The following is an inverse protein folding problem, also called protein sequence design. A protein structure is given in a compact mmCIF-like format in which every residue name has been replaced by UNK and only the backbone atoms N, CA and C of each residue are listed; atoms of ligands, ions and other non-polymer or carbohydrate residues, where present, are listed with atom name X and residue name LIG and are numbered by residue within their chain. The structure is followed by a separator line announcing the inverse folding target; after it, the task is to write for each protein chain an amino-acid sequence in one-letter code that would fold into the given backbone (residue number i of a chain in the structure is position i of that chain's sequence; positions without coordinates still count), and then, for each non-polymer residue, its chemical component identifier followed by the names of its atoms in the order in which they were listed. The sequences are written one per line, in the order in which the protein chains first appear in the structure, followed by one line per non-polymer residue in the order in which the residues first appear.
data_IF_807100178843
#
_entry.id   IF_807100178843
#
_cell.length_a   1.000
_cell.length_b   1.000
_cell.length_c   1.000
_cell.angle_alpha   90.00
_cell.angle_beta   90.00
_cell.angle_gamma   90.00
#
_symmetry.space_group_name_H-M   'P 1'
#
loop_
_entity.id
_entity.type
_entity.pdbx_description
1 polymer ?
#
# COMPACT_ATOMS: atom_id res chain seq x y z
N UNK A 1 -20.07 -0.68 -0.76
CA UNK A 1 -20.05 0.36 -0.73
C UNK A 1 -18.79 0.86 -1.71
N UNK A 2 -18.74 0.61 -3.16
CA UNK A 2 -17.20 0.31 -3.38
C UNK A 2 -17.17 1.22 -4.94
N UNK A 3 -18.58 1.46 -5.02
CA UNK A 3 -18.89 1.90 -6.53
C UNK A 3 -18.47 3.75 -6.67
N UNK A 4 -18.14 4.22 -5.36
CA UNK A 4 -17.67 5.46 -6.08
C UNK A 4 -16.01 5.68 -5.54
N UNK A 5 -15.40 4.52 -5.64
CA UNK A 5 -13.84 4.63 -5.58
C UNK A 5 -13.22 4.89 -6.89
N UNK A 6 -12.38 6.11 -6.87
CA UNK A 6 -12.02 6.52 -8.40
C UNK A 6 -11.37 5.36 -9.33
N UNK A 7 -11.10 4.43 -8.58
CA UNK A 7 -10.18 2.91 -9.11
C UNK A 7 -10.97 1.67 -9.38
N UNK A 8 -12.44 1.57 -8.73
CA UNK A 8 -13.16 0.43 -8.28
C UNK A 8 -13.27 0.17 -9.66
N UNK A 9 -13.46 1.14 -10.62
CA UNK A 9 -14.17 0.36 -12.06
C UNK A 9 -13.00 -0.51 -12.55
N UNK A 10 -11.57 0.07 -12.89
CA UNK A 10 -10.67 -0.48 -12.99
C UNK A 10 -10.44 -2.20 -12.37
N UNK A 11 -10.15 -1.37 -11.01
CA UNK A 11 -9.73 -2.88 -10.12
C UNK A 11 -10.50 -3.88 -9.82
N UNK A 12 -11.95 -3.09 -9.82
CA UNK A 12 -13.13 -4.75 -9.95
C UNK A 12 -13.72 -5.02 -11.03
N UNK A 13 -13.46 -4.55 -12.72
CA UNK A 13 -14.22 -5.03 -13.60
C UNK A 13 -12.52 -5.89 -14.17
N UNK A 14 -11.73 -5.72 -13.64
CA UNK A 14 -10.55 -6.09 -14.83
C UNK A 14 -9.67 -7.12 -13.67
N UNK A 15 -9.99 -8.61 -14.38
CA UNK A 15 -9.01 -9.65 -13.83
C UNK A 15 -7.41 -9.46 -13.73
N UNK A 16 -7.06 -8.44 -13.29
CA UNK A 16 -5.94 -8.08 -12.57
C UNK A 16 -5.42 -8.92 -12.09
N UNK A 17 -4.26 -10.18 -12.20
CA UNK A 17 -3.67 -11.27 -11.31
C UNK A 17 -2.32 -10.70 -11.69
N UNK A 18 -1.62 -10.16 -12.51
CA UNK A 18 -0.17 -10.07 -13.02
C UNK A 18 0.51 -8.97 -12.73
N UNK A 19 -0.06 -8.21 -11.64
CA UNK A 19 0.61 -6.71 -11.66
C UNK A 19 2.33 -7.04 -10.82
N UNK A 20 2.98 -6.59 -11.28
CA UNK A 20 4.50 -6.60 -10.66
C UNK A 20 4.18 -4.95 -9.99
N UNK A 21 4.21 -4.29 -10.83
CA UNK A 21 4.07 -2.75 -10.27
C UNK A 21 2.90 -2.01 -10.46
N UNK A 22 2.27 -1.60 -8.99
CA UNK A 22 1.16 -1.05 -9.15
C UNK A 22 1.75 0.81 -8.94
N UNK A 23 1.20 1.56 -9.73
CA UNK A 23 1.87 3.07 -9.45
C UNK A 23 0.39 4.29 -9.22
N UNK A 24 0.03 4.61 -8.68
CA UNK A 24 -1.29 5.83 -8.31
C UNK A 24 -0.75 6.77 -8.41
N UNK A 25 -0.74 7.85 -8.72
CA UNK A 25 -0.67 9.27 -8.80
C UNK A 25 -1.60 10.45 -9.00
N UNK A 26 -1.85 11.41 -7.87
CA UNK A 26 -2.64 12.46 -8.18
C UNK A 26 -3.68 11.93 -8.58
N UNK A 27 -4.47 11.26 -7.92
CA UNK A 27 -5.64 10.80 -7.85
C UNK A 27 -6.32 11.33 -6.58
N UNK A 28 -6.79 12.62 -6.76
CA UNK A 28 -7.30 13.56 -5.11
C UNK A 28 -8.44 13.30 -4.71
N UNK A 29 -9.30 12.09 -4.99
CA UNK A 29 -10.20 11.86 -4.57
C UNK A 29 -10.08 10.44 -4.64
N UNK A 30 -9.18 9.76 -4.02
CA UNK A 30 -8.75 8.44 -3.78
C UNK A 30 -9.16 8.11 -2.43
N UNK A 31 -10.29 7.61 -1.88
CA UNK A 31 -9.90 7.43 -0.34
C UNK A 31 -9.67 5.96 0.14
N UNK A 32 -9.41 5.43 -0.22
CA UNK A 32 -8.92 3.74 -0.14
C UNK A 32 -8.91 2.82 -1.21
N UNK A 33 -7.57 2.01 -1.01
CA UNK A 33 -7.27 1.14 -2.12
C UNK A 33 -8.53 -0.04 -2.01
N UNK A 34 -8.77 -0.41 -3.17
CA UNK A 34 -9.49 -2.44 -3.23
C UNK A 34 -8.59 -2.99 -2.27
N UNK A 35 -9.51 -4.13 -1.51
CA UNK A 35 -8.87 -5.16 -0.56
C UNK A 35 -8.74 -6.19 -1.68
N UNK A 36 -9.17 -6.85 -2.41
CA UNK A 36 -9.02 -8.00 -3.32
C UNK A 36 -7.93 -7.86 -4.13
N UNK A 37 -7.19 -6.07 -4.52
CA UNK A 37 -6.10 -5.82 -5.21
C UNK A 37 -4.96 -6.77 -4.92
N UNK A 38 -4.63 -6.39 -3.58
CA UNK A 38 -3.27 -7.50 -3.08
C UNK A 38 -3.31 -9.06 -2.88
N UNK A 39 -4.35 -9.26 -2.53
CA UNK A 39 -4.67 -10.49 -3.12
C UNK A 39 -5.29 -11.28 -4.23
N UNK A 40 -5.31 -10.90 -5.11
CA UNK A 40 -5.12 -11.12 -6.47
C UNK A 40 -3.37 -11.03 -7.13
N UNK A 41 -2.81 -9.46 -6.77
CA UNK A 41 -1.58 -9.86 -7.39
C UNK A 41 -0.28 -10.35 -6.26
N UNK A 42 -0.07 -11.03 -5.93
CA UNK A 42 0.77 -12.13 -5.00
C UNK A 42 1.79 -11.86 -5.74
N UNK A 43 2.24 -11.64 -7.09
CA UNK A 43 3.74 -11.27 -7.86
C UNK A 43 3.87 -9.29 -7.77
N UNK A 44 3.26 -8.93 -7.70
CA UNK A 44 3.09 -7.32 -6.59
C UNK A 44 3.99 -7.03 -6.20
N UNK A 45 5.47 -6.18 -6.88
CA UNK A 45 6.59 -6.35 -6.51
C UNK A 45 7.00 -4.74 -5.50
N UNK A 46 6.24 -3.91 -6.28
CA UNK A 46 6.26 -2.74 -6.51
C UNK A 46 5.23 -1.34 -6.28
N UNK A 47 4.62 -0.66 -5.18
CA UNK A 47 3.35 -0.05 -4.53
C UNK A 47 4.23 0.79 -4.62
N UNK A 48 3.50 2.20 -5.49
CA UNK A 48 3.77 3.78 -5.46
C UNK A 48 2.87 4.67 -5.39
N UNK A 49 2.43 4.86 -4.37
CA UNK A 49 1.30 5.90 -4.08
C UNK A 49 1.50 7.73 -3.56
N UNK A 50 1.73 8.38 -5.28
CA UNK A 50 1.70 9.65 -5.10
C UNK A 50 0.77 10.62 -5.29
N UNK A 51 0.85 11.73 -4.19
CA UNK A 51 -0.12 12.94 -4.53
C UNK A 51 -1.87 12.43 -4.15
N UNK A 52 -1.98 11.40 -4.00
CA UNK A 52 -3.46 11.06 -3.12
C UNK A 52 -4.08 11.65 -2.03
N UNK A 53 -4.30 12.82 -1.96
CA UNK A 53 -4.47 13.75 -0.52
C UNK A 53 -5.33 13.04 0.15
N UNK A 54 -6.44 12.46 -0.45
CA UNK A 54 -7.23 11.89 -0.03
C UNK A 54 -7.32 10.57 0.98
N UNK A 55 -6.43 10.11 0.52
CA UNK A 55 -5.98 8.22 0.82
C UNK A 55 -6.06 8.60 2.24
N UNK A 56 -7.44 7.60 3.19
CA UNK A 56 -7.30 7.88 4.34
C UNK A 56 -6.78 6.48 5.01
N UNK A 57 -6.83 5.15 4.33
CA UNK A 57 -6.58 4.36 4.46
C UNK A 57 -5.79 3.34 3.22
N UNK A 58 -4.64 2.24 3.60
CA UNK A 58 -4.53 1.11 2.04
C UNK A 58 -5.15 -0.13 2.89
N UNK A 59 -5.85 -1.13 2.42
CA UNK A 59 -6.21 -2.29 3.02
C UNK A 59 -4.82 -3.63 3.67
N UNK A 60 -5.11 -3.97 4.46
CA UNK A 60 -4.41 -5.30 4.03
C UNK A 60 -3.75 -5.73 2.85
N UNK A 61 -2.00 -5.88 3.10
CA UNK A 61 -1.55 -6.19 1.81
C UNK A 61 -1.03 -7.91 2.05
N UNK A 62 -2.07 -8.43 2.03
CA UNK A 62 -2.33 -10.02 2.04
C UNK A 62 -2.64 -10.24 1.03
N UNK A 63 -1.36 -11.24 0.32
CA UNK A 63 -1.13 -12.10 -0.58
C UNK A 63 -0.09 -11.81 -1.59
N UNK A 64 0.40 -10.73 -0.89
CA UNK A 64 1.60 -9.71 -1.91
C UNK A 64 3.27 -9.52 -1.00
N UNK A 65 3.17 -10.12 0.33
CA UNK A 65 3.51 -9.97 1.40
C UNK A 65 5.24 -10.71 0.69
N UNK A 66 4.86 -11.63 0.15
CA UNK A 66 6.60 -12.69 -0.17
C UNK A 66 6.88 -11.69 -1.66
N UNK A 67 6.45 -11.09 -1.73
CA UNK A 67 7.02 -10.66 -3.10
C UNK A 67 7.47 -9.01 -3.25
N UNK A 68 6.55 -7.72 -2.35
CA UNK A 68 6.36 -6.93 -2.59
C UNK A 68 7.82 -6.45 -1.86
N UNK A 69 8.64 -5.66 -2.97
CA UNK A 69 10.13 -5.25 -2.49
C UNK A 69 10.17 -3.97 -2.19
N UNK A 70 9.54 -3.01 -2.85
CA UNK A 70 9.08 -2.07 -2.31
C UNK A 70 7.84 -0.83 -2.06
N UNK A 71 7.46 -0.36 -0.95
CA UNK A 71 6.72 0.29 -0.76
C UNK A 71 6.71 1.77 -1.02
N UNK A 72 5.87 2.87 -1.27
CA UNK A 72 6.66 4.09 -1.58
C UNK A 72 5.25 5.05 -1.46
N UNK A 73 5.29 6.10 -0.81
CA UNK A 73 3.85 6.45 -0.33
C UNK A 73 4.68 8.22 -0.11
N UNK A 74 4.20 8.98 -0.98
CA UNK A 74 3.81 10.21 -0.96
C UNK A 74 3.06 11.68 -0.96
N UNK A 75 3.07 12.33 -0.20
CA UNK A 75 2.24 13.37 -0.56
C UNK A 75 1.01 12.84 -0.06
N UNK A 76 0.69 12.07 0.44
CA UNK A 76 -0.95 11.42 1.04
C UNK A 76 -1.19 11.99 2.50
N UNK A 77 -1.94 13.12 2.36
CA UNK A 77 -2.14 13.93 3.56
C UNK A 77 -3.13 13.08 4.75
N UNK A 78 -3.86 12.36 4.35
CA UNK A 78 -5.43 11.90 4.52
C UNK A 78 -4.81 10.69 5.53
N UNK A 79 -3.95 10.14 5.06
CA UNK A 79 -3.00 8.75 5.45
C UNK A 79 -2.67 9.27 6.78
N UNK A 80 -3.83 8.38 7.41
CA UNK A 80 -3.28 8.04 9.32
C UNK A 80 -2.87 7.19 9.89
N UNK A 81 -3.09 5.86 8.97
CA UNK A 81 -2.21 4.68 9.47
C UNK A 81 -1.66 3.47 8.36
N UNK A 82 -0.86 3.07 8.70
CA UNK A 82 0.39 2.35 7.66
C UNK A 82 -0.85 0.71 7.90
N UNK A 83 -1.13 -0.35 7.27
CA UNK A 83 -2.32 -1.82 7.55
C UNK A 83 -0.83 -2.33 8.66
N UNK A 84 -1.95 -3.11 9.41
CA UNK A 84 -1.02 -3.66 10.68
C UNK A 84 -0.25 -4.86 10.22
N UNK A 85 -0.68 -5.44 8.66
CA UNK A 85 0.69 -6.45 8.52
C UNK A 85 1.50 -6.34 7.56
N UNK A 86 2.00 -5.22 7.72
CA UNK A 86 3.17 -4.17 7.36
C UNK A 86 4.25 -5.51 8.10
N UNK A 87 4.14 -5.72 9.01
CA UNK A 87 5.56 -6.12 9.52
C UNK A 87 5.89 -7.79 8.95
N UNK A 88 4.76 -8.52 7.92
CA UNK A 88 4.26 -9.78 7.39
C UNK A 88 5.05 -9.15 5.77
N UNK A 89 5.92 -8.43 5.53
CA UNK A 89 6.40 -8.20 3.99
C UNK A 89 7.37 -8.35 4.24
N UNK A 90 7.58 -10.09 4.27
CA UNK A 90 8.81 -10.72 4.44
C UNK A 90 9.78 -10.32 3.42
N UNK A 91 9.62 -9.80 1.87
CA UNK A 91 10.19 -9.05 0.96
C UNK A 91 10.82 -7.99 1.13
N UNK A 92 9.76 -7.23 1.61
CA UNK A 92 10.05 -5.32 1.66
C UNK A 92 11.67 -5.37 1.82
N UNK A 93 11.88 -4.93 0.69
CA UNK A 93 13.57 -4.00 0.93
C UNK A 93 13.79 -2.69 0.78
N UNK A 94 12.95 -1.59 0.70
CA UNK A 94 12.64 -0.36 1.31
C UNK A 94 11.26 -0.03 1.23
N UNK A 95 10.74 0.92 2.45
CA UNK A 95 10.01 1.47 2.69
C UNK A 95 9.95 3.19 2.68
N UNK A 96 9.42 3.84 1.74
CA UNK A 96 9.81 5.39 1.98
C UNK A 96 8.48 5.77 2.09
N UNK A 97 8.56 6.52 2.97
CA UNK A 97 7.66 7.67 3.05
C UNK A 97 8.02 9.01 3.16
N UNK A 98 6.98 9.65 2.68
CA UNK A 98 7.48 11.49 2.77
C UNK A 98 6.21 12.15 2.30
N UNK A 99 6.02 13.43 3.46
CA UNK A 99 5.34 14.77 3.59
C UNK A 99 3.97 13.92 3.82
N UNK A 100 3.52 12.79 4.32
CA UNK A 100 2.22 12.34 5.02
C UNK A 100 2.14 12.48 5.78
N UNK A 101 1.68 14.28 6.19
CA UNK A 101 1.40 15.15 7.26
C UNK A 101 0.41 14.27 8.76
N UNK A 102 -0.20 13.99 8.26
CA UNK A 102 -1.23 12.67 9.50
C UNK A 102 -1.06 11.23 9.76
N UNK A 103 0.38 10.77 8.83
CA UNK A 103 0.73 9.73 9.63
C UNK A 103 1.09 9.57 10.93
N UNK A 104 0.55 9.19 11.73
CA UNK A 104 0.76 8.86 13.02
C UNK A 104 1.25 7.45 13.67
N UNK A 105 0.92 6.30 12.63
CA UNK A 105 1.41 5.06 13.24
C UNK A 105 1.96 4.41 12.31
N UNK A 106 3.24 4.02 12.49
CA UNK A 106 3.40 2.61 11.58
C UNK A 106 3.39 1.73 12.14
N UNK A 107 2.97 0.35 11.95
CA UNK A 107 2.15 -0.73 13.39
C UNK A 107 3.37 -1.39 13.03
N UNK A 108 3.69 -1.69 14.39
CA UNK A 108 4.85 -3.14 14.73
C UNK A 108 3.75 -3.94 15.12
N UNK A 109 3.24 -5.00 14.97
CA UNK A 109 3.04 -6.56 15.25
C UNK A 109 3.92 -6.74 16.36
N UNK A 110 3.50 -6.70 17.54
CA UNK A 110 3.94 -7.64 18.87
C UNK A 110 3.64 -9.05 18.69
N UNK A 111 4.84 -9.73 17.91
CA UNK A 111 4.69 -11.17 18.09
C UNK A 111 5.05 -10.97 16.37
N UNK A 112 4.80 -10.47 15.50
CA UNK A 112 5.28 -10.75 14.27
C UNK A 112 7.04 -10.94 13.95
N UNK A 113 7.45 -11.56 12.55
CA UNK A 113 9.14 -11.17 12.50
C UNK A 113 8.38 -10.33 11.53
N UNK A 114 9.15 -8.96 12.64
CA UNK A 114 9.38 -8.00 11.94
C UNK A 114 9.57 -7.51 10.54
N UNK A 115 10.08 -6.22 9.97
CA UNK A 115 10.53 -5.86 8.67
C UNK A 115 12.22 -6.57 8.64
N UNK A 116 12.45 -7.83 8.56
CA UNK A 116 13.63 -8.12 8.52
C UNK A 116 14.60 -7.86 7.31
N UNK A 117 13.86 -8.28 6.07
CA UNK A 117 14.09 -7.81 4.60
C UNK A 117 14.57 -5.78 4.43
N UNK A 118 14.58 -5.26 5.44
CA UNK A 118 14.24 -4.09 4.97
C UNK A 118 15.78 -3.78 4.99
N UNK A 119 15.84 -3.10 4.07
CA UNK A 119 17.52 -2.21 3.89
C UNK A 119 17.64 -0.62 3.62
N UNK A 120 16.24 0.00 3.31
CA UNK A 120 16.02 1.03 3.12
C UNK A 120 14.92 1.57 4.01
N UNK A 121 14.99 2.69 4.94
CA UNK A 121 13.69 3.40 5.56
C UNK A 121 14.07 4.93 5.24
N UNK A 122 12.90 5.21 5.32
CA UNK A 122 12.86 6.91 4.93
C UNK A 122 11.73 7.04 5.35
N UNK A 123 11.29 8.30 6.13
CA UNK A 123 10.20 8.51 7.01
C UNK A 123 9.68 9.79 6.78
#
# INVERSE_FOLDING_TARGET
MDSDLPLSNIISSSNLTSLVRLSIRGILELTCLVGDLFYKNQNLAYLDLWACEKLAYIPHLWGCGTFLKRLEITFCDELMELPDDLGSLDSLKALDISFCNNLQLIPYPSGQKGLSSLRRLNI
#
